data_IF_141599093928
#
_entry.id   IF_141599093928
#
_cell.length_a   1.000
_cell.length_b   1.000
_cell.length_c   1.000
_cell.angle_alpha   90.00
_cell.angle_beta   90.00
_cell.angle_gamma   90.00
#
_symmetry.space_group_name_H-M   'P 1'
#
loop_
_entity.id
_entity.type
_entity.pdbx_description
1 polymer ?
#
# COMPACT_ATOMS: atom_id res chain seq x y z
N UNK A 1 4.35 11.11 26.38
CA UNK A 1 2.52 10.35 26.44
C UNK A 1 2.03 10.40 25.08
N UNK A 2 1.07 9.40 25.03
CA UNK A 2 0.51 9.79 23.22
C UNK A 2 -0.32 10.78 23.58
N UNK A 3 -0.29 11.35 21.98
CA UNK A 3 -1.02 12.38 21.51
C UNK A 3 -2.56 12.34 21.86
N UNK A 4 -3.06 12.76 22.84
CA UNK A 4 -4.56 12.32 22.93
C UNK A 4 -5.65 13.76 22.81
N UNK A 5 -5.27 14.70 22.51
CA UNK A 5 -6.34 16.02 22.43
C UNK A 5 -5.65 17.04 21.62
N UNK A 6 -6.54 18.26 21.20
CA UNK A 6 -5.81 19.69 20.77
C UNK A 6 -4.29 20.10 21.40
N UNK A 7 -4.55 20.14 22.64
CA UNK A 7 -3.74 20.69 24.05
C UNK A 7 -2.20 20.20 23.46
N UNK A 8 -2.09 18.54 23.62
CA UNK A 8 -1.01 18.24 23.45
C UNK A 8 -0.21 18.31 21.64
N UNK A 9 -1.60 18.23 20.67
CA UNK A 9 -0.77 18.81 19.43
C UNK A 9 -0.52 20.28 19.35
N UNK A 10 -1.09 21.41 20.13
CA UNK A 10 -0.33 22.22 20.11
C UNK A 10 1.29 22.56 20.62
N UNK A 11 1.47 21.64 21.94
CA UNK A 11 2.20 21.77 22.38
C UNK A 11 3.57 20.83 21.52
N UNK A 12 3.27 20.10 21.08
CA UNK A 12 4.13 19.63 20.22
C UNK A 12 4.72 20.27 19.16
N UNK A 13 3.63 21.43 18.60
CA UNK A 13 3.83 22.48 17.44
C UNK A 13 4.93 23.55 18.23
N UNK A 14 4.65 24.01 19.42
CA UNK A 14 5.03 25.65 19.95
C UNK A 14 6.42 24.81 20.76
N UNK A 15 6.72 23.40 20.55
CA UNK A 15 8.06 23.05 21.36
C UNK A 15 8.85 22.09 19.65
N UNK A 16 8.56 22.26 18.64
CA UNK A 16 9.25 21.99 17.85
C UNK A 16 9.42 20.39 17.62
N UNK A 17 8.07 19.69 18.01
CA UNK A 17 8.11 18.49 17.76
C UNK A 17 7.22 17.96 16.45
N UNK A 18 7.35 18.43 15.71
CA UNK A 18 6.77 18.62 14.04
C UNK A 18 7.87 19.01 12.88
N UNK A 19 7.05 18.01 12.11
CA UNK A 19 8.03 18.56 10.81
C UNK A 19 6.75 18.11 9.72
N UNK A 20 7.17 18.98 8.50
CA UNK A 20 6.34 18.84 6.98
C UNK A 20 8.00 18.58 5.96
N UNK A 21 6.72 17.65 5.32
CA UNK A 21 7.53 16.60 4.04
C UNK A 21 6.90 16.97 2.97
N UNK A 22 7.89 17.12 1.94
CA UNK A 22 7.20 17.19 0.20
C UNK A 22 7.41 16.37 -0.52
N UNK A 23 6.68 15.50 -0.81
CA UNK A 23 7.13 14.41 -1.88
C UNK A 23 6.43 14.82 -3.82
N UNK A 24 6.82 14.38 -4.64
CA UNK A 24 6.13 13.88 -5.65
C UNK A 24 6.42 12.80 -6.46
N UNK A 25 5.42 12.48 -7.07
CA UNK A 25 5.59 10.85 -7.86
C UNK A 25 4.80 10.80 -9.40
N UNK A 26 5.38 10.81 -10.48
CA UNK A 26 5.51 10.86 -11.62
C UNK A 26 5.10 9.34 -12.34
N UNK A 27 4.42 8.74 -12.12
CA UNK A 27 3.80 7.67 -12.98
C UNK A 27 4.52 7.83 -14.61
N UNK A 28 5.47 6.84 -14.51
CA UNK A 28 5.98 7.02 -16.23
C UNK A 28 4.71 5.80 -17.20
N UNK A 29 4.02 4.67 -16.38
CA UNK A 29 3.14 3.91 -17.36
C UNK A 29 1.66 4.17 -17.52
N UNK A 30 1.52 3.95 -18.50
CA UNK A 30 -0.12 4.39 -18.87
C UNK A 30 -0.78 3.53 -18.16
N UNK A 31 -1.31 4.02 -17.15
CA UNK A 31 -2.66 3.35 -16.23
C UNK A 31 -4.32 2.93 -16.60
N UNK A 32 -4.53 1.82 -16.69
CA UNK A 32 -5.84 1.70 -17.51
C UNK A 32 -6.99 2.53 -16.42
N UNK A 33 -8.38 2.50 -16.57
CA UNK A 33 -8.89 3.37 -16.14
C UNK A 33 -9.85 2.07 -14.96
N UNK A 34 -9.88 2.50 -13.79
CA UNK A 34 -10.46 1.89 -12.87
C UNK A 34 -9.57 0.91 -12.61
N UNK A 35 -8.63 0.64 -12.84
CA UNK A 35 -7.33 -0.27 -12.00
C UNK A 35 -6.23 0.48 -10.82
N UNK A 36 -6.59 0.31 -9.61
CA UNK A 36 -5.61 0.02 -9.20
C UNK A 36 -3.82 -0.12 -9.01
N UNK A 37 -3.16 1.35 -9.06
CA UNK A 37 -1.79 1.15 -9.37
C UNK A 37 -1.30 1.75 -7.84
N UNK A 38 0.09 1.22 -7.95
CA UNK A 38 1.14 1.11 -6.77
C UNK A 38 1.60 2.87 -7.15
N UNK A 39 1.80 3.39 -6.76
CA UNK A 39 2.50 5.07 -6.47
C UNK A 39 3.95 4.13 -6.39
N UNK A 40 4.43 3.35 -5.63
CA UNK A 40 5.43 3.29 -5.15
C UNK A 40 6.66 2.61 -6.04
N UNK A 41 6.26 2.28 -7.37
CA UNK A 41 7.06 1.54 -8.70
C UNK A 41 7.28 3.02 -9.52
N UNK A 42 6.29 4.42 -9.00
CA UNK A 42 6.10 5.28 -10.20
C UNK A 42 7.88 6.27 -9.40
N UNK A 43 8.35 7.06 -10.81
CA UNK A 43 9.49 7.90 -10.81
C UNK A 43 9.46 9.07 -9.95
N UNK A 44 10.13 9.55 -9.18
CA UNK A 44 9.10 11.16 -8.79
C UNK A 44 10.68 11.01 -7.10
N UNK A 45 10.23 11.79 -6.63
CA UNK A 45 10.25 12.09 -4.74
C UNK A 45 9.53 11.33 -3.79
N UNK A 46 9.67 9.98 -2.76
CA UNK A 46 11.23 9.60 -3.54
C UNK A 46 10.96 8.56 -4.56
N UNK A 47 12.21 8.02 -4.68
CA UNK A 47 12.58 7.14 -6.22
C UNK A 47 11.76 5.57 -6.01
N UNK A 48 11.95 5.74 -7.29
CA UNK A 48 11.04 4.38 -7.50
C UNK A 48 11.46 2.72 -6.86
N UNK A 49 10.59 1.95 -5.73
CA UNK A 49 10.64 0.65 -5.04
C UNK A 49 10.05 -0.25 -6.38
N UNK A 50 10.59 -1.23 -6.54
CA UNK A 50 10.34 -2.64 -6.96
C UNK A 50 10.06 -3.59 -6.11
N UNK A 51 9.08 -4.54 -6.33
CA UNK A 51 9.10 -5.90 -5.51
C UNK A 51 9.81 -7.02 -5.97
N UNK A 52 11.40 -6.83 -5.81
CA UNK A 52 12.33 -8.24 -6.49
C UNK A 52 12.57 -8.47 -5.42
N UNK A 53 13.21 -9.73 -5.75
CA UNK A 53 13.93 -10.40 -4.49
C UNK A 53 13.81 -11.88 -4.81
N UNK A 54 14.12 -12.50 -3.87
CA UNK A 54 14.51 -14.27 -3.76
C UNK A 54 13.17 -15.13 -4.01
N UNK A 55 12.62 -15.43 -5.38
CA UNK A 55 11.02 -15.84 -5.44
C UNK A 55 10.71 -16.35 -4.05
N UNK A 56 9.64 -15.87 -3.84
CA UNK A 56 8.78 -16.60 -2.68
C UNK A 56 9.29 -16.32 -1.69
N UNK A 57 10.19 -15.61 -1.28
CA UNK A 57 10.68 -15.37 0.49
C UNK A 57 10.06 -14.33 0.42
N UNK A 58 9.56 -14.14 2.17
CA UNK A 58 9.57 -13.05 2.44
C UNK A 58 10.44 -11.98 2.59
N UNK A 59 10.15 -10.71 2.26
CA UNK A 59 11.09 -10.07 2.20
C UNK A 59 10.59 -8.88 3.28
N UNK A 60 11.07 -7.96 4.45
CA UNK A 60 10.66 -7.36 5.06
C UNK A 60 11.01 -5.61 4.52
N UNK A 61 10.02 -4.99 4.58
CA UNK A 61 10.35 -3.23 4.06
C UNK A 61 10.55 -2.45 5.38
N UNK A 62 11.24 -1.50 5.25
CA UNK A 62 11.99 -0.65 6.11
C UNK A 62 12.15 0.62 5.68
N UNK A 63 12.21 1.56 6.47
CA UNK A 63 12.20 3.30 6.39
C UNK A 63 13.31 3.38 5.59
N UNK A 64 14.89 2.43 6.23
CA UNK A 64 15.89 2.22 5.17
C UNK A 64 16.38 2.12 4.04
N UNK A 65 15.17 1.47 3.29
CA UNK A 65 15.03 1.22 2.31
C UNK A 65 14.91 2.23 1.15
N UNK A 66 15.31 2.30 -0.14
CA UNK A 66 15.11 3.52 -0.87
C UNK A 66 13.16 2.85 -1.32
N UNK A 67 12.65 4.48 -1.71
CA UNK A 67 11.27 4.93 -2.18
C UNK A 67 10.66 4.39 -1.55
N UNK A 68 10.54 4.72 -0.10
CA UNK A 68 9.52 5.42 0.82
C UNK A 68 9.49 6.49 0.91
N UNK A 69 8.21 7.43 1.68
CA UNK A 69 8.06 8.80 1.98
C UNK A 69 8.63 9.04 2.86
N UNK A 70 9.66 9.91 3.39
CA UNK A 70 10.99 9.83 4.23
C UNK A 70 9.50 10.87 5.34
N UNK A 71 9.61 10.86 7.10
CA UNK A 71 9.23 10.99 7.67
C UNK A 71 9.60 11.50 8.75
N UNK A 72 10.95 11.55 8.75
CA UNK A 72 12.03 11.76 9.82
C UNK A 72 12.52 10.75 10.69
N UNK A 73 13.49 11.32 11.02
CA UNK A 73 14.04 9.82 12.32
C UNK A 73 12.87 9.15 13.11
N UNK A 74 12.92 7.61 13.76
CA UNK A 74 12.66 7.40 14.90
C UNK A 74 12.22 8.20 15.77
N UNK A 75 11.40 7.87 16.82
CA UNK A 75 11.18 9.10 17.86
C UNK A 75 10.91 8.39 19.01
N UNK A 76 11.69 7.10 19.30
CA UNK A 76 11.53 5.90 20.58
C UNK A 76 12.26 6.86 21.63
N UNK A 77 11.45 6.83 22.67
CA UNK A 77 10.15 6.23 23.35
C UNK A 77 8.97 6.86 23.00
N UNK A 78 9.31 7.83 22.33
CA UNK A 78 7.86 9.03 21.96
C UNK A 78 7.19 7.85 20.66
N UNK A 79 5.82 8.53 20.41
CA UNK A 79 5.34 8.12 19.48
C UNK A 79 5.06 9.14 18.35
N UNK A 80 5.09 9.14 17.25
CA UNK A 80 4.52 9.33 16.00
C UNK A 80 3.47 9.66 15.21
N UNK A 81 3.17 10.65 14.96
CA UNK A 81 1.74 10.77 14.55
C UNK A 81 1.17 11.45 12.66
N UNK A 82 0.37 10.95 12.09
CA UNK A 82 0.09 11.88 10.81
C UNK A 82 -0.59 12.97 11.26
N UNK A 83 -0.28 14.19 11.07
CA UNK A 83 -1.17 15.23 11.47
C UNK A 83 -2.46 16.04 10.79
N UNK A 84 -1.80 15.97 9.54
CA UNK A 84 -2.19 16.45 8.33
C UNK A 84 -1.60 15.77 6.79
N UNK A 85 -2.30 15.66 5.93
CA UNK A 85 -1.93 15.68 4.59
C UNK A 85 -2.80 16.98 3.50
N UNK A 86 -2.14 17.20 2.48
CA UNK A 86 -2.19 17.54 1.20
C UNK A 86 -2.00 16.74 -0.05
N UNK A 87 -2.84 16.56 -0.63
CA UNK A 87 -2.54 16.12 -1.67
C UNK A 87 -3.24 16.66 -2.79
N UNK A 88 -2.09 16.82 -4.24
CA UNK A 88 -2.71 17.57 -5.82
C UNK A 88 -2.33 16.82 -6.65
N UNK A 89 -2.88 17.15 -8.25
CA UNK A 89 -2.64 16.35 -9.46
C UNK A 89 -2.13 17.51 -10.05
N UNK A 90 -1.33 17.06 -11.05
CA UNK A 90 -0.85 18.55 -11.83
C UNK A 90 -1.40 18.51 -13.10
N UNK A 91 -2.53 17.56 -13.40
CA UNK A 91 -3.30 17.26 -14.20
C UNK A 91 -4.66 16.15 -14.50
N UNK A 92 -5.65 16.67 -15.21
CA UNK A 92 -6.85 16.69 -15.04
C UNK A 92 -6.93 15.19 -15.59
N UNK A 93 -6.13 14.64 -15.89
CA UNK A 93 -6.00 13.46 -16.52
C UNK A 93 -6.12 12.20 -15.18
N UNK A 94 -6.80 11.55 -15.34
CA UNK A 94 -6.79 10.36 -14.18
C UNK A 94 -7.82 11.06 -13.22
N UNK A 95 -8.18 12.31 -12.75
CA UNK A 95 -9.59 12.47 -11.84
C UNK A 95 -10.71 12.17 -12.20
N UNK A 96 -11.64 11.50 -11.05
CA UNK A 96 -11.43 11.51 -9.74
C UNK A 96 -10.82 10.36 -9.64
N UNK A 97 -9.34 10.99 -8.51
CA UNK A 97 -8.59 9.81 -8.01
C UNK A 97 -8.92 9.65 -6.92
N UNK A 98 -9.22 8.61 -6.23
CA UNK A 98 -9.22 7.50 -4.66
C UNK A 98 -7.41 7.62 -4.70
N UNK A 99 -7.38 7.75 -3.41
CA UNK A 99 -5.70 7.50 -2.99
C UNK A 99 -5.61 6.81 -1.70
N UNK A 100 -4.83 5.78 -1.77
CA UNK A 100 -4.64 5.32 -0.52
C UNK A 100 -3.17 5.36 0.07
N UNK A 101 -2.86 6.25 1.13
CA UNK A 101 -1.59 6.19 2.27
C UNK A 101 -1.97 4.89 3.28
N UNK A 102 -0.90 3.96 2.93
CA UNK A 102 -0.06 2.97 3.51
C UNK A 102 1.24 2.95 4.27
N UNK A 103 1.34 2.10 5.40
CA UNK A 103 2.51 1.49 5.95
C UNK A 103 2.94 0.01 4.95
N UNK A 104 3.73 0.18 4.25
CA UNK A 104 4.47 -1.42 3.50
C UNK A 104 5.14 -2.31 4.44
N UNK A 105 4.81 -3.51 4.81
CA UNK A 105 5.56 -4.23 5.49
C UNK A 105 6.36 -5.14 5.18
N UNK A 106 5.96 -5.86 4.22
CA UNK A 106 6.44 -7.23 3.89
C UNK A 106 6.14 -7.53 2.37
N UNK A 107 6.60 -8.41 1.72
CA UNK A 107 6.43 -8.65 0.52
C UNK A 107 6.91 -9.71 0.12
N UNK A 108 6.44 -10.70 -1.06
CA UNK A 108 6.80 -12.26 -1.47
C UNK A 108 6.75 -12.19 -3.00
N UNK A 109 8.18 -12.11 -2.97
CA UNK A 109 8.29 -11.37 -5.18
C UNK A 109 8.22 -12.55 -5.67
N UNK A 110 7.32 -12.28 -6.74
CA UNK A 110 7.89 -13.19 -8.32
C UNK A 110 7.18 -14.39 -8.26
N UNK A 111 5.92 -14.62 -7.91
CA UNK A 111 4.65 -15.16 -8.03
C UNK A 111 4.18 -15.66 -9.78
N UNK A 112 4.45 -17.33 -10.06
CA UNK A 112 4.46 -17.44 -10.93
C UNK A 112 2.56 -17.56 -11.56
N UNK A 113 2.48 -16.93 -12.74
CA UNK A 113 1.46 -17.47 -13.12
C UNK A 113 1.38 -18.43 -14.46
N UNK A 114 2.29 -18.98 -14.25
CA UNK A 114 2.44 -19.75 -15.54
C UNK A 114 2.18 -21.08 -14.93
N UNK A 115 2.27 -21.32 -13.65
CA UNK A 115 1.51 -23.03 -12.88
C UNK A 115 0.64 -22.97 -12.30
N UNK A 116 0.15 -24.11 -12.14
CA UNK A 116 -1.39 -24.14 -11.25
C UNK A 116 -0.78 -24.72 -9.81
N UNK A 117 0.59 -25.59 -9.75
CA UNK A 117 1.13 -25.81 -8.26
C UNK A 117 1.33 -25.17 -7.32
N UNK A 118 0.90 -24.80 -6.36
CA UNK A 118 0.75 -24.66 -4.96
C UNK A 118 2.52 -24.24 -4.95
N UNK A 119 2.23 -22.63 -4.68
CA UNK A 119 3.89 -22.02 -4.61
C UNK A 119 3.87 -21.88 -3.11
N UNK A 120 4.48 -22.38 -2.33
CA UNK A 120 4.93 -22.03 -1.15
C UNK A 120 5.45 -21.32 -0.45
N UNK A 121 5.29 -20.29 0.30
CA UNK A 121 6.27 -18.93 0.59
C UNK A 121 7.22 -19.54 1.72
N UNK A 122 8.41 -18.92 1.78
CA UNK A 122 9.28 -19.33 2.87
C UNK A 122 8.93 -17.99 3.51
N UNK A 123 8.45 -18.19 4.71
CA UNK A 123 8.41 -17.30 5.82
C UNK A 123 9.67 -17.10 7.26
N UNK A 124 11.11 -17.43 6.18
CA UNK A 124 12.13 -17.05 7.41
C UNK A 124 12.32 -15.65 8.07
N UNK A 125 11.63 -14.76 7.45
CA UNK A 125 11.04 -13.17 8.01
C UNK A 125 9.87 -13.62 8.06
N UNK A 126 9.30 -12.66 9.11
CA UNK A 126 8.38 -12.19 9.54
C UNK A 126 8.09 -10.40 10.00
N UNK A 127 6.48 -9.91 9.94
CA UNK A 127 6.51 -8.77 9.93
C UNK A 127 6.87 -8.12 11.69
N UNK A 128 7.88 -7.26 11.40
CA UNK A 128 8.70 -5.92 12.07
C UNK A 128 7.70 -5.12 12.55
N UNK A 129 6.72 -4.52 12.07
CA UNK A 129 5.39 -3.99 12.60
C UNK A 129 4.19 -4.72 12.30
N UNK A 130 3.07 -4.30 13.52
CA UNK A 130 1.56 -4.81 13.22
C UNK A 130 2.02 -6.44 13.55
N UNK A 131 2.87 -7.20 14.26
CA UNK A 131 3.29 -8.96 14.34
C UNK A 131 2.08 -9.11 14.94
N UNK A 132 1.12 -8.76 15.28
CA UNK A 132 -0.31 -9.65 15.46
C UNK A 132 -1.15 -9.62 14.04
N UNK A 133 -0.63 -9.51 13.01
CA UNK A 133 -1.25 -8.83 11.58
C UNK A 133 -2.63 -7.71 11.93
N UNK A 134 -3.06 -7.46 12.95
CA UNK A 134 -4.33 -6.76 12.77
C UNK A 134 -4.54 -5.27 11.75
N UNK A 135 -5.30 -6.08 11.50
CA UNK A 135 -5.63 -4.74 9.73
C UNK A 135 -4.71 -4.36 8.55
N UNK A 136 -3.61 -5.71 8.76
CA UNK A 136 -2.75 -6.06 7.86
C UNK A 136 -3.52 -6.76 6.79
N UNK A 137 -3.37 -5.69 5.08
CA UNK A 137 -4.36 -6.23 4.00
C UNK A 137 -2.61 -6.85 3.02
N UNK A 138 -3.55 -7.72 2.13
CA UNK A 138 -2.96 -8.18 1.19
C UNK A 138 -3.20 -7.33 0.08
N UNK A 139 -2.40 -6.84 -0.55
CA UNK A 139 -1.67 -6.13 -2.22
C UNK A 139 -1.18 -7.12 -3.82
N UNK A 140 -1.66 -6.77 -4.62
CA UNK A 140 -0.99 -8.69 -5.39
C UNK A 140 -0.89 -6.84 -6.07
N UNK A 141 0.81 -7.11 -7.01
CA UNK A 141 0.93 -5.90 -7.31
C UNK A 141 1.91 -6.36 -8.48
N UNK A 142 1.62 -6.55 -10.13
CA UNK A 142 2.21 -7.08 -11.47
C UNK A 142 3.64 -6.04 -11.36
N UNK A 143 5.04 -6.96 -11.37
CA UNK A 143 6.19 -6.77 -11.22
C UNK A 143 7.10 -7.28 -12.77
N UNK A 144 6.00 -7.89 -13.58
CA UNK A 144 6.71 -8.24 -14.90
C UNK A 144 5.12 -8.31 -16.12
N UNK A 145 5.74 -8.10 -17.17
CA UNK A 145 4.43 -8.32 -18.46
C UNK A 145 3.73 -9.40 -18.33
N UNK A 146 2.66 -9.37 -18.18
CA UNK A 146 1.34 -10.42 -18.11
C UNK A 146 0.19 -10.30 -19.16
N UNK A 147 -0.50 -11.16 -18.98
CA UNK A 147 -1.40 -11.35 -20.02
C UNK A 147 -2.82 -11.80 -19.23
N UNK A 148 -2.75 -11.95 -17.88
CA UNK A 148 -3.91 -12.08 -16.97
C UNK A 148 -4.89 -12.96 -17.38
N UNK A 149 -5.75 -12.91 -16.37
CA UNK A 149 -7.51 -13.26 -16.66
C UNK A 149 -7.79 -14.74 -16.19
N UNK A 150 -6.63 -15.00 -15.51
CA UNK A 150 -6.89 -16.89 -14.28
C UNK A 150 -7.61 -15.79 -13.08
N UNK A 151 -7.59 -17.04 -12.30
CA UNK A 151 -7.77 -17.23 -10.96
C UNK A 151 -7.19 -17.44 -9.95
N UNK A 152 -6.92 -17.29 -8.68
CA UNK A 152 -6.31 -17.52 -7.71
C UNK A 152 -6.73 -17.41 -6.40
N UNK A 153 -6.23 -18.21 -5.11
CA UNK A 153 -6.42 -17.97 -3.77
C UNK A 153 -5.05 -17.74 -2.91
N UNK A 154 -4.96 -17.24 -1.68
CA UNK A 154 -3.87 -17.60 -1.21
C UNK A 154 -4.47 -18.37 -0.05
N UNK A 155 -3.46 -18.91 0.67
CA UNK A 155 -3.34 -19.54 2.12
C UNK A 155 -2.51 -18.73 2.75
N UNK A 156 -2.98 -18.45 4.07
CA UNK A 156 -2.66 -17.11 5.35
C UNK A 156 -2.76 -17.35 6.61
N UNK A 157 -2.11 -17.06 7.38
CA UNK A 157 -2.26 -16.73 8.94
C UNK A 157 -2.39 -15.74 8.67
N UNK A 158 -3.82 -15.55 10.21
CA UNK A 158 -4.92 -14.36 10.37
C UNK A 158 -4.07 -13.67 11.46
N UNK A 159 -4.86 -12.75 12.04
CA UNK A 159 -4.52 -12.07 13.14
C UNK A 159 -4.61 -12.77 14.31
N UNK A 160 -5.29 -13.91 14.62
CA UNK A 160 -5.54 -14.57 15.89
C UNK A 160 -4.18 -15.59 15.68
N UNK A 161 -3.11 -15.67 14.67
CA UNK A 161 -2.56 -16.85 14.36
C UNK A 161 -2.89 -17.94 13.96
N UNK A 162 -3.96 -18.10 13.61
CA UNK A 162 -4.65 -19.10 12.65
C UNK A 162 -4.20 -19.39 11.56
N UNK A 163 -3.59 -20.74 10.98
CA UNK A 163 -2.45 -21.02 10.12
C UNK A 163 -3.84 -21.75 8.80
N UNK A 164 -3.60 -21.58 7.63
CA UNK A 164 -4.54 -22.58 6.85
C UNK A 164 -5.72 -21.96 6.72
N UNK A 165 -6.07 -20.61 6.64
CA UNK A 165 -6.77 -19.54 6.50
C UNK A 165 -6.77 -19.27 4.97
N UNK A 166 -7.89 -19.48 3.86
CA UNK A 166 -7.83 -19.24 2.77
C UNK A 166 -9.17 -18.49 2.06
N UNK A 167 -8.18 -17.37 1.49
CA UNK A 167 -8.70 -16.22 1.05
C UNK A 167 -10.40 -16.60 0.15
N UNK A 168 -10.88 -15.73 -0.42
CA UNK A 168 -11.74 -15.81 -1.56
C UNK A 168 -10.58 -15.92 -2.57
N UNK A 169 -11.29 -16.50 -3.58
CA UNK A 169 -10.93 -16.46 -5.04
C UNK A 169 -10.87 -15.18 -6.02
N UNK A 170 -9.80 -14.76 -6.31
CA UNK A 170 -10.01 -13.38 -7.16
C UNK A 170 -9.75 -13.45 -8.49
N UNK A 171 -9.75 -12.62 -9.07
CA UNK A 171 -10.03 -12.62 -10.43
C UNK A 171 -9.24 -11.82 -11.43
N UNK A 172 -7.73 -12.28 -11.90
CA UNK A 172 -6.88 -11.14 -12.08
C UNK A 172 -7.51 -10.44 -13.38
N UNK A 173 -6.69 -9.08 -13.14
CA UNK A 173 -7.24 -8.28 -14.60
C UNK A 173 -6.48 -8.74 -15.83
N UNK A 174 -6.47 -8.24 -16.99
CA UNK A 174 -5.39 -8.40 -17.97
C UNK A 174 -4.63 -7.33 -18.44
N UNK A 175 -4.62 -6.53 -17.52
CA UNK A 175 -3.28 -5.45 -17.36
C UNK A 175 -1.71 -5.70 -17.84
N UNK A 176 -0.89 -5.66 -18.62
CA UNK A 176 0.28 -5.72 -18.83
C UNK A 176 0.84 -4.70 -17.95
N UNK A 177 0.79 -3.66 -17.81
CA UNK A 177 1.65 -2.57 -17.11
C UNK A 177 1.62 -2.75 -15.36
N UNK A 178 3.22 -2.42 -15.48
CA UNK A 178 4.39 -2.73 -14.19
C UNK A 178 3.35 -1.50 -13.02
N UNK A 179 3.18 -2.12 -11.97
CA UNK A 179 2.86 -1.43 -10.90
C UNK A 179 1.04 -1.76 -10.38
N UNK A 180 0.25 -2.04 -11.57
CA UNK A 180 -1.03 -2.84 -11.49
C UNK A 180 -1.62 -3.29 -10.42
N UNK A 181 -2.34 -3.48 -9.20
CA UNK A 181 -2.88 -4.32 -8.97
C UNK A 181 -3.83 -5.09 -9.38
N UNK A 182 -3.09 -6.54 -9.94
CA UNK A 182 -3.36 -7.51 -10.82
C UNK A 182 -4.72 -8.24 -10.15
N UNK A 183 -5.39 -7.81 -9.15
CA UNK A 183 -6.68 -8.21 -8.27
C UNK A 183 -7.94 -7.10 -8.28
N UNK A 184 -7.49 -6.04 -8.95
CA UNK A 184 -8.48 -4.89 -9.58
C UNK A 184 -8.98 -5.16 -10.98
N UNK A 185 -9.94 -4.74 -11.27
CA UNK A 185 -11.12 -5.33 -12.21
C UNK A 185 -11.56 -4.17 -12.73
N UNK A 186 -12.31 -3.85 -13.95
CA UNK A 186 -12.93 -3.43 -14.36
C UNK A 186 -14.26 -4.30 -14.20
N UNK A 187 -15.74 -3.90 -14.39
CA UNK A 187 -16.93 -3.77 -13.53
C UNK A 187 -17.41 -4.86 -13.69
N UNK A 188 -16.93 -6.01 -14.17
CA UNK A 188 -17.61 -7.29 -14.69
C UNK A 188 -17.40 -8.09 -14.10
N UNK A 189 -16.19 -8.10 -12.61
CA UNK A 189 -15.38 -9.00 -12.25
C UNK A 189 -15.91 -9.45 -11.11
N UNK A 190 -16.15 -10.16 -9.97
CA UNK A 190 -17.19 -10.36 -8.79
C UNK A 190 -15.55 -10.79 -8.31
N UNK A 191 -15.54 -9.81 -6.59
CA UNK A 191 -14.09 -9.89 -6.00
C UNK A 191 -13.13 -9.08 -6.52
N UNK A 192 -13.40 -8.44 -7.08
CA UNK A 192 -12.21 -6.80 -7.28
C UNK A 192 -12.28 -6.37 -7.12
N UNK A 193 -10.90 -5.82 -6.05
CA UNK A 193 -10.71 -4.86 -4.83
C UNK A 193 -9.21 -4.81 -4.92
N UNK A 194 -8.67 -3.63 -4.13
CA UNK A 194 -7.76 -3.14 -3.78
C UNK A 194 -6.51 -4.04 -3.12
N UNK A 195 -7.17 -4.98 -2.18
CA UNK A 195 -6.92 -5.99 -1.61
C UNK A 195 -7.73 -7.18 -2.05
N UNK A 196 -6.73 -8.21 -1.62
CA UNK A 196 -7.57 -9.65 -1.32
C UNK A 196 -8.02 -9.93 -0.44
N UNK A 197 -9.63 -10.45 -0.63
CA UNK A 197 -10.59 -10.55 0.17
C UNK A 197 -10.42 -11.63 1.27
N UNK A 198 -10.26 -11.43 2.61
CA UNK A 198 -9.72 -12.86 3.24
C UNK A 198 -10.92 -13.78 3.48
N UNK A 199 -10.65 -14.51 4.60
CA UNK A 199 -12.09 -15.32 5.19
C UNK A 199 -12.58 -14.66 6.29
N UNK A 200 -14.43 -14.98 5.67
CA UNK A 200 -15.34 -14.11 6.70
C UNK A 200 -14.80 -14.18 7.99
N UNK A 201 -14.55 -13.18 8.97
CA UNK A 201 -14.29 -13.25 10.27
C UNK A 201 -12.76 -12.83 10.58
N UNK A 202 -12.42 -12.67 9.55
CA UNK A 202 -10.64 -12.08 9.82
C UNK A 202 -10.27 -10.86 9.21
N UNK A 203 -9.76 -10.20 10.52
CA UNK A 203 -9.35 -8.91 9.96
C UNK A 203 -7.90 -8.52 9.60
N UNK A 204 -7.59 -9.56 9.76
CA UNK A 204 -5.70 -9.39 8.79
C UNK A 204 -4.96 -10.46 8.88
N UNK A 205 -4.02 -10.11 8.08
CA UNK A 205 -2.85 -11.29 8.04
C UNK A 205 -1.52 -10.79 8.71
N UNK A 206 -0.58 -12.12 8.91
CA UNK A 206 0.82 -12.20 9.65
C UNK A 206 1.51 -12.42 8.90
N UNK A 207 1.11 -13.77 7.77
CA UNK A 207 1.84 -14.37 7.00
C UNK A 207 1.14 -15.18 5.60
N UNK A 208 1.87 -15.05 4.50
CA UNK A 208 1.14 -15.89 3.57
C UNK A 208 1.95 -17.12 3.46
N UNK A 209 1.11 -18.10 3.41
CA UNK A 209 1.93 -19.64 3.24
C UNK A 209 2.11 -20.10 1.88
N UNK A 210 0.96 -19.96 1.20
CA UNK A 210 1.17 -20.61 -0.26
C UNK A 210 0.04 -19.37 -1.27
N UNK A 211 0.27 -19.17 -2.48
CA UNK A 211 -0.50 -19.31 -3.67
C UNK A 211 -0.80 -20.56 -4.66
N UNK A 212 -2.16 -20.55 -5.15
CA UNK A 212 -2.73 -21.35 -6.02
C UNK A 212 -2.93 -20.48 -7.07
N UNK A 213 -2.48 -21.02 -8.24
CA UNK A 213 -3.41 -20.26 -9.37
C UNK A 213 -4.68 -21.42 -9.94
N UNK A 214 -5.48 -20.70 -10.25
CA UNK A 214 -6.74 -21.71 -11.18
C UNK A 214 -6.33 -22.31 -12.37
N UNK A 215 -5.39 -21.47 -13.18
CA UNK A 215 -5.54 -21.60 -14.48
C UNK A 215 -3.80 -20.78 -15.06
N UNK A 216 -3.39 -21.13 -16.07
CA UNK A 216 -1.95 -20.72 -16.33
C UNK A 216 -2.06 -19.94 -17.00
N UNK A 217 -1.33 -18.84 -16.80
CA UNK A 217 -1.07 -17.67 -18.02
C UNK A 217 0.61 -17.47 -18.19
N UNK A 218 0.74 -15.94 -18.36
CA UNK A 218 2.09 -15.56 -18.69
C UNK A 218 2.43 -14.69 -17.91
N UNK A 219 3.00 -14.43 -17.18
CA UNK A 219 3.35 -13.12 -15.98
C UNK A 219 4.33 -13.55 -14.59
N UNK A 220 4.63 -12.39 -14.06
CA UNK A 220 4.84 -12.62 -12.33
C UNK A 220 4.26 -11.48 -11.84
N UNK A 221 3.70 -11.56 -10.55
CA UNK A 221 3.22 -10.71 -9.60
C UNK A 221 4.15 -10.84 -8.01
N UNK A 222 3.94 -9.67 -7.57
CA UNK A 222 4.22 -9.99 -5.93
C UNK A 222 3.19 -9.50 -4.75
N UNK A 223 2.77 -10.56 -4.19
CA UNK A 223 2.25 -10.31 -2.67
C UNK A 223 3.13 -9.07 -1.99
N UNK A 224 2.14 -7.84 -1.49
CA UNK A 224 2.55 -6.93 -0.82
C UNK A 224 1.61 -7.02 0.56
N UNK A 225 2.34 -7.25 2.24
CA UNK A 225 1.30 -6.60 3.30
C UNK A 225 1.38 -5.38 3.17
N UNK A 226 0.00 -4.87 3.76
CA UNK A 226 0.26 -3.18 3.98
C UNK A 226 -0.51 -2.90 5.21
N UNK A 227 -0.32 -2.11 5.65
CA UNK A 227 -1.27 -1.29 6.53
C UNK A 227 -1.70 -0.19 5.98
N UNK A 228 -3.32 -0.22 5.85
CA UNK A 228 -3.81 1.39 5.11
C UNK A 228 -4.00 1.90 6.49
N UNK A 229 -3.53 3.54 6.11
CA UNK A 229 -3.24 4.86 7.13
C UNK A 229 -4.57 5.59 6.82
N UNK A 230 -5.03 6.02 5.86
CA UNK A 230 -5.53 7.01 5.22
C UNK A 230 -6.02 6.86 3.63
N UNK A 231 -6.85 7.24 3.64
CA UNK A 231 -7.96 7.37 2.52
C UNK A 231 -8.12 8.98 1.83
N UNK A 232 -8.18 8.86 0.70
CA UNK A 232 -8.21 10.29 0.24
C UNK A 232 -9.39 10.32 -1.27
N UNK A 233 -9.71 11.84 -2.13
CA UNK A 233 -10.42 11.18 -3.27
C UNK A 233 -9.63 12.33 -3.66
N UNK A 234 -8.88 12.84 -4.87
CA UNK A 234 -8.87 14.26 -5.73
C UNK A 234 -9.75 14.17 -6.59
N UNK A 235 -10.26 15.29 -6.50
CA UNK A 235 -11.41 15.65 -7.51
C UNK A 235 -10.88 16.36 -8.86
N UNK A 236 -9.99 17.32 -8.61
CA UNK A 236 -9.54 18.58 -9.43
C UNK A 236 -8.60 18.92 -9.86
N UNK A 237 -8.01 18.95 -10.84
CA UNK A 237 -6.66 19.46 -11.04
C UNK A 237 -6.44 20.76 -9.95
N UNK A 238 -4.95 20.64 -9.64
CA UNK A 238 -4.30 21.88 -9.19
C UNK A 238 -5.06 22.10 -7.93
N UNK A 239 -6.46 21.75 -7.21
CA UNK A 239 -6.89 22.09 -6.40
C UNK A 239 -6.53 20.85 -5.39
N UNK A 240 -6.00 21.34 -3.79
CA UNK A 240 -5.43 20.48 -3.20
C UNK A 240 -6.35 19.84 -2.35
N UNK A 241 -6.35 18.75 -1.77
CA UNK A 241 -7.11 18.14 -0.88
C UNK A 241 -6.43 17.93 0.48
N UNK A 242 -6.99 18.80 1.51
CA UNK A 242 -6.39 18.66 2.64
C UNK A 242 -7.19 17.65 3.52
N UNK A 243 -6.34 16.51 4.73
CA UNK A 243 -7.26 15.88 5.31
C UNK A 243 -6.39 16.34 6.82
N UNK A 244 -7.15 16.90 7.35
CA UNK A 244 -6.57 16.63 8.85
C UNK A 244 -7.03 15.93 9.81
N UNK A 245 -6.25 15.08 10.31
CA UNK A 245 -6.74 14.02 11.17
C UNK A 245 -7.15 14.00 12.65
N UNK A 246 -7.01 15.36 12.94
CA UNK A 246 -7.17 15.49 14.66
C UNK A 246 -8.97 16.31 14.31
N UNK A 247 -9.27 17.06 13.27
CA UNK A 247 -10.59 17.11 13.01
C UNK A 247 -11.65 16.33 12.42
N UNK A 248 -11.00 15.54 11.33
CA UNK A 248 -12.01 14.48 10.23
C UNK A 248 -11.85 13.17 11.04
N UNK A 249 -10.87 12.61 11.73
CA UNK A 249 -10.74 11.18 12.02
C UNK A 249 -10.68 11.15 14.02
N UNK A 250 -10.93 10.11 14.25
CA UNK A 250 -11.32 9.89 15.65
C UNK A 250 -10.11 9.39 16.29
N UNK A 251 -9.24 9.41 15.45
CA UNK A 251 -7.83 9.09 16.29
C UNK A 251 -6.46 9.55 15.13
N UNK A 252 -5.68 10.13 15.72
CA UNK A 252 -4.30 10.27 14.68
C UNK A 252 -3.63 9.03 14.42
N UNK A 253 -3.21 8.94 12.86
CA UNK A 253 -3.24 7.75 12.66
C UNK A 253 -1.30 7.29 12.75
N UNK A 254 -1.14 6.59 13.60
CA UNK A 254 0.66 6.45 14.43
C UNK A 254 1.10 5.66 12.97
N UNK A 255 2.29 6.67 13.46
CA UNK A 255 3.41 6.40 12.29
C UNK A 255 4.32 5.22 12.81
N UNK A 256 4.52 4.04 12.62
CA UNK A 256 5.59 3.23 13.98
C UNK A 256 7.13 3.40 13.34
N UNK A 257 7.87 3.20 13.98
CA UNK A 257 9.33 3.38 13.54
C UNK A 257 9.59 2.12 13.09
N UNK A 258 10.72 2.70 11.55
CA UNK A 258 10.90 2.47 10.54
C UNK A 258 9.77 1.91 9.48
N UNK A 259 8.55 2.26 9.75
CA UNK A 259 7.28 2.39 8.59
C UNK A 259 7.61 3.22 7.25
N UNK A 260 7.37 2.36 6.70
CA UNK A 260 7.84 2.49 4.90
C UNK A 260 6.07 3.36 4.24
N UNK A 261 6.25 4.60 4.65
CA UNK A 261 4.64 4.87 3.57
C UNK A 261 4.86 5.03 2.12
N UNK A 262 3.97 4.77 1.59
CA UNK A 262 3.51 5.17 0.06
C UNK A 262 2.06 5.03 -0.24
N UNK A 263 1.59 5.29 -1.75
CA UNK A 263 0.88 5.30 -1.46
C UNK A 263 0.14 4.21 -2.85
N UNK A 264 -1.15 4.38 -2.92
CA UNK A 264 -1.67 3.85 -4.27
C UNK A 264 -3.11 4.17 -4.79
N UNK A 265 -3.09 4.62 -6.08
CA UNK A 265 -4.40 5.64 -6.33
C UNK A 265 -5.23 4.40 -7.54
N UNK A 266 -6.24 4.94 -7.63
CA UNK A 266 -7.48 4.46 -8.52
C UNK A 266 -7.54 5.73 -9.57
N UNK A 267 -7.07 5.75 -10.87
CA UNK A 267 -6.77 6.64 -11.76
C UNK A 267 -8.24 6.37 -12.84
N UNK A 268 -8.91 7.13 -13.14
CA UNK A 268 -10.18 7.26 -13.42
C UNK A 268 -9.33 7.43 -15.35
N UNK A 269 -7.98 7.56 -15.66
CA UNK A 269 -7.00 7.59 -16.82
C UNK A 269 -6.10 7.42 -16.69
N UNK A 270 -5.45 7.66 -17.84
CA UNK A 270 -3.82 7.15 -17.93
C UNK A 270 -2.86 8.49 -16.85
N UNK A 271 -2.39 7.71 -16.65
CA UNK A 271 -1.51 9.03 -15.42
C UNK A 271 0.19 9.20 -15.85
N UNK A 272 0.48 8.70 -16.86
CA UNK A 272 1.99 9.11 -17.76
C UNK A 272 1.75 10.61 -17.97
N UNK A 273 3.18 11.10 -17.32
CA UNK A 273 3.58 12.21 -17.06
C UNK A 273 2.84 13.45 -15.85
N UNK A 274 1.81 12.53 -15.20
CA UNK A 274 1.09 12.75 -13.69
C UNK A 274 1.74 13.10 -12.80
N UNK A 275 1.85 14.61 -12.23
CA UNK A 275 2.85 15.04 -11.05
C UNK A 275 1.40 14.48 -9.72
N UNK A 276 1.85 14.01 -9.03
CA UNK A 276 1.47 13.64 -7.95
C UNK A 276 1.68 13.78 -6.83
N UNK A 277 1.41 15.61 -5.78
CA UNK A 277 1.85 16.04 -5.19
C UNK A 277 1.64 15.77 -3.49
N UNK A 278 2.56 15.58 -2.45
CA UNK A 278 2.14 14.88 -1.43
C UNK A 278 3.09 16.02 -0.56
N UNK A 279 2.17 16.82 0.52
CA UNK A 279 2.42 17.29 1.84
C UNK A 279 1.42 16.61 3.16
N UNK A 280 3.15 16.19 3.53
CA UNK A 280 2.48 15.35 4.92
C UNK A 280 3.42 16.22 6.37
N UNK A 281 2.88 16.71 7.52
CA UNK A 281 2.81 16.77 8.33
C UNK A 281 2.63 15.77 9.46
N UNK A 282 4.11 15.52 9.75
CA UNK A 282 3.72 14.78 11.38
C UNK A 282 4.14 15.31 12.47
N UNK A 283 3.82 14.88 13.71
CA UNK A 283 4.20 15.35 15.39
C UNK A 283 4.11 14.00 15.90
N UNK A 284 5.06 14.30 17.02
CA UNK A 284 5.33 13.28 18.21
C UNK A 284 5.37 14.04 19.45
N UNK A 285 4.97 12.63 20.16
CA UNK A 285 4.89 12.79 21.93
C UNK A 285 5.98 13.09 22.39
N UNK A 286 5.91 13.24 23.53
CA UNK A 286 6.88 13.23 24.67
C UNK A 286 7.44 12.03 24.93
#
# INVERSE_FOLDING_TARGET
MPVVGIKQVVDAELEGRSNTFNFRKNPSQVTTQGLWFDLALSPGNPVPKYWFGTPLQATVISQSLDGGLFHGSDVSPSKKYLRDTTFSSTSATGLPMPLVLMDYLMYYPLIDEGTTDEQFMDNTNTLTRYTDGEGVQVMAVSVAGRTGGQSFFINYTNQDGVSGRISQNVIENTSAALGVVVTSATATNANSCLFIPLQDGDTGVRSIESVTMLGTDVGLFSLVLVKPLVSTVLLEQTAPVKKDYLTESSNLPEIKPDAFLNLVCLPNGALNATGILIDMKVIWSD
#
